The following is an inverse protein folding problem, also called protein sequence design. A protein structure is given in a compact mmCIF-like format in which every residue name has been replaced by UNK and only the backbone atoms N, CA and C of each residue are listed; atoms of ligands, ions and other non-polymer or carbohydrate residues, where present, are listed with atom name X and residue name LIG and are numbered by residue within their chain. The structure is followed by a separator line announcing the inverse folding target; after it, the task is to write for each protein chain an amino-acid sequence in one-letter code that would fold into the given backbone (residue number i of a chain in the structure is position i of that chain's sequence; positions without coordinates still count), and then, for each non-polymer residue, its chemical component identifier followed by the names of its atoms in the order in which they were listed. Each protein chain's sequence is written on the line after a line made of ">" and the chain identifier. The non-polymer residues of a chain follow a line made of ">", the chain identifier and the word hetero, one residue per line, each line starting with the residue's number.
data_IF_404846355156
#
_entry.id   IF_404846355156
#
_cell.length_a   1.000
_cell.length_b   1.000
_cell.length_c   1.000
_cell.angle_alpha   90.00
_cell.angle_beta   90.00
_cell.angle_gamma   90.00
#
_symmetry.space_group_name_H-M   'P 1'
#
loop_
_entity.id
_entity.type
_entity.pdbx_description
1 polymer ?
#
# COMPACT_ATOMS: atom_id res chain seq x y z
N UNK A 1 18.29 15.28 12.27
CA UNK A 1 16.92 14.31 11.42
C UNK A 1 17.88 13.53 10.46
N UNK A 2 17.41 11.92 10.84
CA UNK A 2 18.66 11.59 9.54
C UNK A 2 18.01 11.09 8.51
N UNK A 3 18.86 10.90 7.64
CA UNK A 3 18.88 11.32 5.97
C UNK A 3 17.79 9.35 5.67
N UNK A 4 17.07 10.27 5.03
CA UNK A 4 16.14 8.99 4.97
C UNK A 4 16.18 7.43 3.85
N UNK A 5 17.62 8.16 3.33
CA UNK A 5 18.31 6.86 2.46
C UNK A 5 19.86 5.64 4.01
N UNK A 6 19.43 6.10 4.80
CA UNK A 6 19.97 5.52 5.66
C UNK A 6 19.38 4.87 6.91
N UNK A 7 17.85 4.91 7.06
CA UNK A 7 17.27 4.28 7.76
C UNK A 7 17.74 2.53 7.99
N UNK A 8 17.70 2.32 9.50
CA UNK A 8 18.28 0.98 9.70
C UNK A 8 16.92 -0.31 9.57
N UNK A 9 17.57 -1.13 8.53
CA UNK A 9 16.93 -2.29 8.36
C UNK A 9 16.78 -3.22 9.85
N UNK A 10 16.48 -3.51 10.57
CA UNK A 10 15.91 -4.08 11.78
C UNK A 10 15.41 -5.74 11.75
N UNK A 11 15.73 -6.31 12.05
CA UNK A 11 15.08 -7.51 12.89
C UNK A 11 13.33 -7.21 13.02
N UNK A 12 12.46 -8.38 13.06
CA UNK A 12 10.99 -7.99 13.26
C UNK A 12 10.81 -8.20 14.38
N UNK A 13 11.59 -9.07 15.43
CA UNK A 13 11.60 -8.53 16.91
C UNK A 13 12.00 -6.99 17.32
N UNK A 14 12.95 -6.39 16.72
CA UNK A 14 13.20 -5.10 17.09
C UNK A 14 12.05 -4.50 16.49
N UNK A 15 11.23 -4.59 15.46
CA UNK A 15 10.36 -3.75 15.16
C UNK A 15 9.34 -3.78 16.32
N UNK A 16 8.91 -5.17 16.49
CA UNK A 16 7.74 -5.13 17.54
C UNK A 16 8.13 -4.54 19.06
N UNK A 17 9.45 -4.42 19.28
CA UNK A 17 9.81 -4.12 20.31
C UNK A 17 9.62 -2.55 20.18
N UNK A 18 9.38 -1.80 19.10
CA UNK A 18 9.01 -0.47 19.33
C UNK A 18 7.82 0.32 18.74
N UNK A 19 6.82 -1.06 18.67
CA UNK A 19 5.56 -1.10 18.39
C UNK A 19 4.88 -0.96 16.71
N UNK A 20 5.97 -1.69 16.13
CA UNK A 20 5.44 -1.80 14.57
C UNK A 20 5.08 -3.65 15.00
N UNK A 21 4.03 -3.85 14.06
CA UNK A 21 3.69 -5.56 13.86
C UNK A 21 4.57 -5.84 13.37
N UNK A 22 4.86 -7.79 13.52
CA UNK A 22 5.80 -8.25 13.17
C UNK A 22 4.92 -9.16 11.88
N UNK A 23 5.60 -9.05 10.71
CA UNK A 23 4.83 -9.96 9.37
C UNK A 23 6.04 -11.19 8.80
N UNK A 24 5.75 -12.45 8.69
CA UNK A 24 6.25 -13.36 8.18
C UNK A 24 8.28 -13.31 8.56
N UNK A 25 8.32 -12.95 9.86
CA UNK A 25 9.98 -12.97 10.65
C UNK A 25 10.79 -12.83 9.75
N UNK A 26 10.60 -11.68 8.96
CA UNK A 26 11.64 -11.08 7.61
C UNK A 26 12.16 -9.99 8.62
N UNK A 27 13.38 -8.95 7.72
CA UNK A 27 13.64 -7.48 8.64
C UNK A 27 12.93 -6.42 7.73
N UNK A 28 12.89 -5.86 9.03
CA UNK A 28 11.77 -4.82 8.69
C UNK A 28 12.46 -3.60 8.31
N UNK A 29 11.84 -2.39 7.57
CA UNK A 29 12.41 -1.40 7.34
C UNK A 29 11.01 -0.48 8.04
N UNK A 30 11.45 -0.01 9.21
CA UNK A 30 10.73 1.06 9.97
C UNK A 30 10.59 2.36 9.43
N UNK A 31 8.99 2.86 9.48
CA UNK A 31 9.36 4.11 8.87
C UNK A 31 8.21 4.89 8.98
N UNK A 32 8.57 5.73 10.44
CA UNK A 32 6.91 6.34 10.53
C UNK A 32 6.64 7.55 9.51
N UNK A 33 5.86 7.72 9.15
CA UNK A 33 5.31 8.81 8.00
C UNK A 33 5.06 10.20 8.99
N UNK A 34 5.69 11.37 8.00
CA UNK A 34 5.01 12.48 8.51
C UNK A 34 3.82 12.94 8.45
N UNK A 35 3.19 13.89 8.58
CA UNK A 35 1.89 14.76 8.53
C UNK A 35 2.06 15.04 6.76
N UNK A 36 1.05 15.83 6.12
CA UNK A 36 0.65 15.60 4.80
C UNK A 36 0.68 14.57 4.05
N UNK A 37 0.97 14.89 2.55
CA UNK A 37 0.84 13.47 1.37
C UNK A 37 2.11 13.15 1.74
N UNK A 38 2.66 11.56 1.78
CA UNK A 38 4.00 10.69 1.72
C UNK A 38 3.95 9.71 0.79
N UNK A 39 5.23 9.37 0.11
CA UNK A 39 4.97 8.28 -0.88
C UNK A 39 5.99 7.43 -0.15
N UNK A 40 5.95 5.73 -0.63
CA UNK A 40 6.79 4.81 -0.10
C UNK A 40 6.79 4.22 -1.39
N UNK A 41 7.92 3.55 -2.00
CA UNK A 41 8.10 2.86 -3.28
C UNK A 41 8.71 1.85 -3.30
N UNK A 42 8.78 0.66 -3.44
CA UNK A 42 9.42 -0.43 -3.42
C UNK A 42 9.51 -0.84 -4.97
N UNK A 43 10.74 -1.90 -5.06
CA UNK A 43 11.48 -2.36 -6.48
C UNK A 43 12.13 -3.32 -6.16
N UNK A 44 11.40 -4.67 -6.75
CA UNK A 44 11.78 -5.75 -6.39
C UNK A 44 13.20 -5.95 -7.54
N UNK A 45 13.98 -6.96 -7.34
CA UNK A 45 15.49 -7.71 -8.09
C UNK A 45 14.76 -7.92 -9.27
N UNK A 46 13.54 -8.10 -9.77
CA UNK A 46 12.84 -8.56 -11.16
C UNK A 46 12.47 -7.10 -11.75
N UNK A 47 12.74 -5.82 -10.87
CA UNK A 47 12.25 -4.75 -11.77
C UNK A 47 10.85 -4.18 -11.47
N UNK A 48 9.55 -4.93 -10.76
CA UNK A 48 8.40 -5.03 -10.34
C UNK A 48 8.27 -3.60 -9.48
N UNK A 49 8.02 -2.82 -10.00
CA UNK A 49 7.47 -1.79 -8.87
C UNK A 49 5.70 -1.61 -8.29
N UNK A 50 6.25 -0.99 -7.24
CA UNK A 50 4.89 -0.90 -6.28
C UNK A 50 5.11 0.67 -5.58
N UNK A 51 3.80 1.61 -5.34
CA UNK A 51 3.97 2.55 -4.39
C UNK A 51 2.77 3.00 -3.83
N UNK A 52 2.98 3.14 -2.51
CA UNK A 52 2.13 2.91 -1.66
C UNK A 52 2.25 5.25 -1.35
N UNK A 53 0.63 5.45 -1.59
CA UNK A 53 0.91 6.92 -0.83
C UNK A 53 -0.58 7.01 0.09
N UNK A 54 0.68 7.79 1.43
CA UNK A 54 -0.22 8.00 2.60
C UNK A 54 -1.27 9.31 2.34
N UNK A 55 -2.31 9.21 2.34
CA UNK A 55 -2.62 10.35 2.05
C UNK A 55 -3.70 11.06 3.84
N UNK A 56 -3.23 12.00 3.34
CA UNK A 56 -4.74 12.91 4.59
C UNK A 56 -5.79 13.20 3.89
N UNK A 57 -7.21 13.53 4.47
CA UNK A 57 -8.19 14.10 4.26
C UNK A 57 -8.07 15.87 4.10
N UNK A 58 -7.37 15.89 4.96
CA UNK A 58 -6.92 17.79 4.80
C UNK A 58 -5.26 17.93 4.92
N UNK A 59 -5.08 19.09 4.02
CA UNK A 59 -3.61 19.36 3.85
C UNK A 59 -2.94 19.28 5.27
N UNK A 60 -1.64 19.11 4.88
CA UNK A 60 -0.77 18.52 6.04
C UNK A 60 -1.12 17.99 7.71
N UNK A 61 -2.04 17.07 7.35
CA UNK A 61 -2.78 16.52 8.64
C UNK A 61 -2.02 14.97 8.71
N UNK A 62 -2.93 13.95 9.36
CA UNK A 62 -2.00 12.65 9.35
C UNK A 62 -3.09 12.10 8.12
N UNK A 63 -2.08 10.83 7.66
CA UNK A 63 -2.67 9.81 6.50
C UNK A 63 -3.59 9.18 7.74
N UNK A 64 -4.89 9.32 6.32
CA UNK A 64 -5.81 8.41 6.72
C UNK A 64 -6.39 7.39 5.37
N UNK A 65 -5.80 6.88 5.04
CA UNK A 65 -5.92 6.16 3.92
C UNK A 65 -3.83 5.60 2.92
N UNK A 66 -4.52 4.60 2.44
CA UNK A 66 -3.32 4.02 1.49
C UNK A 66 -3.50 4.20 0.31
N UNK A 67 -3.45 4.67 -0.72
CA UNK A 67 -3.38 4.06 -2.12
C UNK A 67 -2.20 3.78 -2.70
N UNK A 68 -2.83 2.26 -3.01
CA UNK A 68 -1.56 1.23 -3.12
C UNK A 68 -1.81 1.30 -5.44
N UNK A 69 -0.77 1.36 -5.68
CA UNK A 69 -0.40 1.38 -7.25
C UNK A 69 0.58 0.08 -7.45
N UNK A 70 0.55 -0.29 -8.26
CA UNK A 70 1.42 -1.51 -8.90
C UNK A 70 1.43 -1.09 -10.37
N UNK A 71 2.96 -0.72 -10.95
CA UNK A 71 3.21 -0.09 -12.42
C UNK A 71 3.47 -0.43 -13.51
N UNK A 72 3.75 -1.98 -12.70
CA UNK A 72 4.05 -3.24 -14.26
C UNK A 72 3.38 -4.40 -14.61
N UNK A 73 1.88 -4.32 -14.33
CA UNK A 73 1.04 -5.34 -15.00
C UNK A 73 0.72 -5.35 -16.52
N UNK A 74 1.31 -4.47 -17.28
CA UNK A 74 1.42 -4.48 -18.67
C UNK A 74 0.05 -4.42 -19.26
N UNK A 75 -0.90 -4.84 -19.05
CA UNK A 75 -2.36 -4.88 -18.94
C UNK A 75 -2.51 -2.95 -18.40
N UNK A 76 -3.50 -2.43 -19.47
CA UNK A 76 -4.13 -1.04 -19.41
C UNK A 76 -5.61 -1.00 -19.44
N UNK A 77 -6.53 -0.53 -18.58
CA UNK A 77 -7.80 -0.35 -18.71
C UNK A 77 -8.31 1.25 -19.46
N UNK A 78 -9.03 2.10 -19.69
CA UNK A 78 -9.69 3.45 -20.17
C UNK A 78 -9.93 4.22 -18.19
N UNK A 79 -9.38 4.68 -18.20
CA UNK A 79 -9.73 5.63 -16.98
C UNK A 79 -11.27 6.89 -17.44
N UNK A 80 -11.36 7.30 -16.74
CA UNK A 80 -13.10 7.75 -16.64
C UNK A 80 -13.03 9.38 -17.73
N UNK A 81 -11.41 9.34 -17.89
CA UNK A 81 -11.19 10.26 -19.06
C UNK A 81 -10.66 10.01 -20.36
N UNK A 82 -10.94 8.65 -20.52
CA UNK A 82 -9.87 7.53 -21.54
C UNK A 82 -8.61 7.67 -21.81
N UNK A 83 -8.17 7.61 -20.26
CA UNK A 83 -6.47 7.50 -20.40
C UNK A 83 -6.28 5.79 -20.17
N UNK A 84 -5.28 5.45 -21.08
CA UNK A 84 -4.91 3.78 -20.22
C UNK A 84 -4.19 3.88 -18.72
N UNK A 85 -4.91 3.32 -17.73
CA UNK A 85 -4.51 2.83 -16.44
C UNK A 85 -4.05 1.88 -16.60
N UNK A 86 -2.94 1.62 -15.71
CA UNK A 86 -2.61 -0.38 -15.23
C UNK A 86 -3.72 -0.77 -14.46
N UNK A 87 -3.53 -2.13 -14.71
CA UNK A 87 -4.55 -2.55 -13.58
C UNK A 87 -3.60 -3.72 -13.19
N UNK A 88 -3.90 -4.36 -12.45
CA UNK A 88 -3.34 -5.21 -11.34
C UNK A 88 -3.83 -6.75 -11.00
N UNK A 89 -3.38 -7.57 -10.07
CA UNK A 89 -4.16 -8.57 -9.43
C UNK A 89 -4.03 -8.49 -7.96
N UNK A 90 -5.13 -8.34 -7.21
CA UNK A 90 -5.15 -8.28 -6.20
C UNK A 90 -6.10 -9.44 -5.20
N UNK A 91 -5.59 -9.90 -4.34
CA UNK A 91 -6.56 -10.65 -3.43
C UNK A 91 -6.34 -10.83 -1.88
N UNK A 92 -7.52 -11.06 -1.66
CA UNK A 92 -7.58 -10.13 0.33
C UNK A 92 -7.50 -11.31 0.84
N UNK A 93 -7.26 -12.55 2.26
CA UNK A 93 -7.30 -12.84 3.00
C UNK A 93 -8.13 -12.49 3.83
N UNK A 94 -9.30 -13.44 4.59
CA UNK A 94 -10.12 -12.98 5.62
C UNK A 94 -9.77 -14.31 6.77
N UNK A 95 -10.41 -14.03 7.90
CA UNK A 95 -10.62 -15.03 8.90
C UNK A 95 -10.99 -16.52 8.29
N UNK A 96 -10.07 -17.45 8.63
CA UNK A 96 -9.87 -18.86 8.63
C UNK A 96 -9.59 -19.12 6.79
N UNK A 97 -8.31 -18.58 6.43
CA UNK A 97 -8.04 -18.30 4.70
C UNK A 97 -9.37 -17.93 3.85
N UNK A 98 -10.01 -17.50 4.34
CA UNK A 98 -11.67 -17.19 3.15
C UNK A 98 -10.75 -15.93 2.15
N UNK A 99 -10.83 -16.42 1.05
CA UNK A 99 -10.33 -15.22 -0.11
C UNK A 99 -11.93 -14.36 0.00
N UNK A 100 -11.97 -13.32 0.47
CA UNK A 100 -12.82 -11.92 0.35
C UNK A 100 -13.43 -11.62 -0.97
N UNK A 101 -11.99 -11.39 -1.57
CA UNK A 101 -11.48 -11.02 -2.96
C UNK A 101 -10.49 -11.53 -3.45
N UNK A 102 -10.78 -11.78 -5.14
CA UNK A 102 -9.25 -12.43 -6.02
C UNK A 102 -9.57 -12.22 -7.29
N UNK A 103 -8.89 -10.65 -7.65
CA UNK A 103 -9.23 -10.13 -9.00
C UNK A 103 -8.41 -11.32 -10.23
N UNK A 104 -7.81 -12.50 -9.59
CA UNK A 104 -6.94 -12.89 -11.15
C UNK A 104 -7.89 -13.60 -11.57
N UNK A 105 -9.30 -14.15 -10.98
CA UNK A 105 -10.29 -14.84 -12.13
C UNK A 105 -10.85 -13.77 -12.42
N UNK A 106 -10.63 -13.04 -12.29
CA UNK A 106 -11.60 -11.64 -13.31
C UNK A 106 -11.21 -11.11 -14.64
N UNK A 107 -12.38 -10.67 -15.53
CA UNK A 107 -12.09 -10.36 -16.49
C UNK A 107 -10.91 -8.93 -16.18
N UNK A 108 -10.35 -8.57 -17.50
CA UNK A 108 -9.73 -7.76 -17.45
C UNK A 108 -10.19 -6.21 -16.99
N UNK A 109 -11.47 -6.08 -17.68
CA UNK A 109 -12.38 -4.81 -17.49
C UNK A 109 -12.66 -4.23 -15.58
N UNK A 110 -12.71 -5.66 -15.31
CA UNK A 110 -13.26 -6.07 -13.90
C UNK A 110 -11.83 -6.18 -12.61
N UNK A 111 -10.62 -6.07 -13.55
CA UNK A 111 -9.29 -5.73 -12.26
C UNK A 111 -9.61 -4.38 -11.73
N UNK A 112 -8.65 -4.43 -10.60
CA UNK A 112 -8.97 -2.68 -10.24
C UNK A 112 -7.78 -2.18 -10.55
N UNK A 113 -7.42 -0.77 -11.13
CA UNK A 113 -6.32 -0.18 -10.88
C UNK A 113 -5.53 0.31 -9.87
N UNK A 114 -6.42 0.59 -9.06
CA UNK A 114 -6.06 1.18 -7.63
C UNK A 114 -6.40 0.33 -6.55
N UNK A 115 -5.67 -0.09 -5.81
CA UNK A 115 -6.51 -0.75 -4.38
C UNK A 115 -6.32 0.63 -2.93
N UNK A 116 -7.06 0.82 -2.17
CA UNK A 116 -7.14 1.57 -1.34
C UNK A 116 -7.53 1.01 0.39
N UNK A 117 -6.88 1.32 1.03
CA UNK A 117 -6.57 0.72 2.32
C UNK A 117 -6.93 2.01 3.35
N UNK A 118 -8.18 1.78 4.12
CA UNK A 118 -8.49 2.91 4.75
C UNK A 118 -7.65 2.66 6.67
N UNK A 119 -7.47 3.48 7.29
CA UNK A 119 -6.19 3.63 8.43
C UNK A 119 -7.43 4.31 9.31
N UNK A 120 -8.43 4.61 9.04
CA UNK A 120 -9.39 5.00 10.26
C UNK A 120 -9.69 4.24 10.90
N UNK A 121 -10.32 4.03 12.13
CA UNK A 121 -11.22 3.17 13.04
C UNK A 121 -12.33 3.31 12.88
N UNK A 122 -13.64 2.51 12.98
CA UNK A 122 -15.02 2.75 12.76
C UNK A 122 -15.45 3.76 13.72
N UNK A 123 -14.79 4.55 14.21
CA UNK A 123 -15.44 5.91 15.07
C UNK A 123 -14.33 7.18 14.36
N UNK A 124 -13.45 7.16 13.84
CA UNK A 124 -13.22 8.36 13.04
C UNK A 124 -13.69 8.47 11.73
N UNK A 125 -14.63 9.84 12.48
CA UNK A 125 -15.51 10.65 10.88
C UNK A 125 -14.59 10.76 9.89
N UNK A 126 -15.21 10.25 9.17
CA UNK A 126 -14.86 10.63 7.34
C UNK A 126 -15.34 12.01 7.37
N UNK A 127 -14.66 12.52 7.51
CA UNK A 127 -15.40 14.50 6.88
C UNK A 127 -13.86 14.51 6.00
#
# INVERSE_FOLDING_TARGET
>A
MNDITSLPVMTAGDAQAIGFAAFNAVPTLPIDIPDGGFTLSARTSEGRRITFYFGPYVTGGPARFVDIQYHDAAATVPDARGAPTPVFDIFTIGHGDTRAYDSRSEELTSKPSIAVILLSGPTDDDH
#
